data_IF_586340867710
#
_entry.id   IF_586340867710
#
_cell.length_a   1.000
_cell.length_b   1.000
_cell.length_c   1.000
_cell.angle_alpha   90.00
_cell.angle_beta   90.00
_cell.angle_gamma   90.00
#
_symmetry.space_group_name_H-M   'P 1'
#
loop_
_entity.id
_entity.type
_entity.pdbx_description
1 polymer ?
#
# COMPACT_ATOMS: atom_id res chain seq x y z
N UNK A 1 7.29 0.96 26.42
CA UNK A 1 6.61 1.04 25.01
C UNK A 1 6.22 -0.25 23.97
N UNK A 2 5.28 -0.37 23.83
CA UNK A 2 4.96 -1.52 22.74
C UNK A 2 5.60 -0.91 21.26
N UNK A 3 6.47 -1.45 20.72
CA UNK A 3 6.96 -0.88 19.24
C UNK A 3 5.39 -1.15 18.35
N UNK A 4 5.45 -0.24 17.60
CA UNK A 4 4.36 0.30 16.59
C UNK A 4 4.88 0.25 15.44
N UNK A 5 4.82 -0.41 13.82
CA UNK A 5 5.35 -0.22 12.90
C UNK A 5 4.20 0.68 11.80
N UNK A 6 4.30 1.55 11.45
CA UNK A 6 3.90 1.88 9.98
C UNK A 6 4.15 0.87 8.73
N UNK A 7 3.07 0.60 8.56
CA UNK A 7 3.04 0.11 7.10
C UNK A 7 2.76 1.07 6.32
N UNK A 8 3.36 1.97 5.40
CA UNK A 8 3.62 2.90 4.36
C UNK A 8 2.64 2.55 3.15
N UNK A 9 1.34 2.67 3.08
CA UNK A 9 0.73 2.22 1.67
C UNK A 9 1.00 3.14 0.20
N UNK A 10 1.90 2.98 -0.98
CA UNK A 10 1.63 3.55 -2.17
C UNK A 10 0.86 3.50 -2.79
N UNK A 11 0.40 3.59 -3.97
CA UNK A 11 0.24 2.98 -5.05
C UNK A 11 1.41 3.44 -6.57
N UNK A 12 1.05 4.08 -7.10
CA UNK A 12 1.63 4.69 -8.33
C UNK A 12 3.20 6.20 -8.36
N UNK A 13 4.02 5.91 -8.44
CA UNK A 13 5.25 7.07 -8.52
C UNK A 13 4.96 6.99 -10.11
N UNK A 14 4.97 8.56 -9.95
CA UNK A 14 4.72 9.29 -11.27
C UNK A 14 5.92 10.36 -11.70
N UNK A 15 6.23 11.28 -13.08
CA UNK A 15 7.46 11.71 -13.01
C UNK A 15 6.37 13.45 -12.86
N UNK A 16 6.92 13.90 -12.12
CA UNK A 16 6.57 15.63 -11.78
C UNK A 16 5.83 15.97 -12.33
N UNK A 17 5.77 16.42 -13.99
CA UNK A 17 5.45 16.78 -14.90
C UNK A 17 3.77 15.97 -15.50
N UNK A 18 3.65 14.63 -14.50
CA UNK A 18 2.40 13.74 -14.97
C UNK A 18 1.20 14.63 -14.69
N UNK A 19 0.22 14.89 -15.66
CA UNK A 19 -1.33 14.99 -15.40
C UNK A 19 -1.54 14.84 -13.95
N UNK A 20 -2.41 15.69 -13.60
CA UNK A 20 -2.79 14.61 -12.20
C UNK A 20 -4.46 14.26 -12.08
N UNK A 21 -5.06 13.99 -14.02
CA UNK A 21 -6.01 13.15 -14.19
C UNK A 21 -5.96 11.65 -14.51
N UNK A 22 -4.67 11.62 -13.46
CA UNK A 22 -5.00 9.87 -13.17
C UNK A 22 -5.60 8.91 -14.54
N UNK A 23 -5.97 9.53 -15.53
CA UNK A 23 -6.38 8.90 -16.78
C UNK A 23 -6.98 7.18 -16.88
N UNK A 24 -8.02 7.53 -15.45
CA UNK A 24 -9.03 6.21 -15.19
C UNK A 24 -7.69 4.62 -14.76
N UNK A 25 -6.47 5.32 -14.17
CA UNK A 25 -5.65 3.52 -13.62
C UNK A 25 -6.06 3.52 -12.28
N UNK A 26 -5.96 4.42 -11.32
CA UNK A 26 -6.05 4.75 -10.08
C UNK A 26 -6.67 6.17 -9.34
N UNK A 27 -6.76 6.20 -8.55
CA UNK A 27 -7.80 7.74 -8.20
C UNK A 27 -5.88 8.75 -8.16
N UNK A 28 -6.68 9.94 -8.35
CA UNK A 28 -5.08 11.32 -8.48
C UNK A 28 -4.90 11.21 -7.15
N UNK A 29 -5.38 11.00 -6.08
CA UNK A 29 -4.72 11.15 -4.48
C UNK A 29 -3.85 9.81 -4.33
N UNK A 30 -3.34 9.15 -5.39
CA UNK A 30 -2.86 7.92 -5.01
C UNK A 30 -1.64 8.45 -6.28
N UNK A 31 -1.70 9.18 -6.68
CA UNK A 31 -0.56 9.68 -8.09
C UNK A 31 0.84 10.29 -7.04
N UNK A 32 1.71 9.92 -7.06
CA UNK A 32 2.54 10.82 -5.82
C UNK A 32 3.65 11.06 -6.51
N UNK A 33 3.76 12.25 -6.53
CA UNK A 33 5.36 12.95 -7.54
C UNK A 33 6.31 12.03 -7.23
N UNK A 34 7.15 11.86 -8.13
CA UNK A 34 8.63 11.09 -8.12
C UNK A 34 9.77 11.96 -6.88
N UNK A 35 9.64 13.10 -6.90
CA UNK A 35 10.26 14.50 -6.37
C UNK A 35 9.55 14.06 -4.44
N UNK A 36 8.34 13.65 -4.62
CA UNK A 36 7.77 14.01 -2.83
C UNK A 36 8.25 12.47 -2.68
N UNK A 37 8.18 11.58 -3.17
CA UNK A 37 8.45 10.16 -2.92
C UNK A 37 10.49 9.86 -2.94
N UNK A 38 11.13 10.70 -3.69
CA UNK A 38 12.53 11.41 -3.28
C UNK A 38 12.59 12.06 -1.74
N UNK A 39 11.93 12.99 -1.53
CA UNK A 39 11.85 13.69 -0.40
C UNK A 39 11.93 12.34 1.01
N UNK A 40 10.73 11.53 0.73
CA UNK A 40 9.79 11.00 1.81
C UNK A 40 11.36 9.70 1.64
N UNK A 41 12.07 9.42 0.88
CA UNK A 41 13.10 8.35 0.84
C UNK A 41 14.17 9.19 1.91
N UNK A 42 14.52 10.26 1.38
CA UNK A 42 15.50 10.87 2.08
C UNK A 42 15.45 11.31 3.65
N UNK A 43 14.21 11.94 3.98
CA UNK A 43 13.52 12.01 5.23
C UNK A 43 13.77 10.62 6.44
N UNK A 44 13.76 9.21 5.68
CA UNK A 44 13.59 8.27 6.23
C UNK A 44 15.03 7.84 6.34
N UNK A 45 16.09 8.01 5.74
CA UNK A 45 17.59 7.40 5.67
C UNK A 45 17.89 8.52 6.69
N UNK A 46 18.05 9.88 6.48
CA UNK A 46 18.21 11.05 7.12
C UNK A 46 18.13 10.41 9.00
N UNK A 47 16.51 10.39 9.04
CA UNK A 47 16.40 10.24 10.24
C UNK A 47 16.70 8.49 10.73
N UNK A 48 17.44 7.87 9.95
CA UNK A 48 17.86 6.30 10.33
C UNK A 48 16.77 5.29 10.84
N UNK A 49 15.63 5.78 9.64
CA UNK A 49 14.75 4.42 9.64
C UNK A 49 15.27 2.94 8.72
N UNK A 50 15.11 1.79 9.18
CA UNK A 50 14.91 0.82 8.45
C UNK A 50 13.78 0.62 8.02
N UNK A 51 14.26 0.27 6.63
CA UNK A 51 12.88 0.06 5.83
C UNK A 51 12.83 -1.99 5.70
N UNK A 52 11.59 -2.28 6.59
CA UNK A 52 12.12 -3.96 6.74
C UNK A 52 11.09 -4.49 5.90
N UNK A 53 11.63 -5.94 5.33
CA UNK A 53 10.61 -6.55 4.39
C UNK A 53 9.19 -6.95 4.90
N UNK A 54 8.87 -6.75 4.13
CA UNK A 54 7.11 -7.05 4.89
C UNK A 54 7.04 -8.51 5.30
N UNK A 55 7.46 -9.29 4.89
CA UNK A 55 7.85 -10.80 5.81
C UNK A 55 8.44 -10.82 7.08
N UNK A 56 9.80 -10.17 7.05
CA UNK A 56 9.89 -10.07 8.33
C UNK A 56 9.15 -9.74 9.37
N UNK A 57 8.26 -8.47 8.99
CA UNK A 57 7.06 -7.53 9.49
C UNK A 57 6.35 -9.08 10.02
N UNK A 58 5.55 -9.79 8.97
CA UNK A 58 4.71 -10.58 9.15
C UNK A 58 5.52 -11.66 10.29
N UNK A 59 6.67 -12.02 9.91
CA UNK A 59 7.24 -13.50 10.88
C UNK A 59 7.01 -13.09 12.26
N UNK A 60 7.53 -11.56 12.92
CA UNK A 60 7.54 -11.45 14.28
C UNK A 60 6.19 -10.70 14.77
N UNK A 61 5.13 -10.56 13.96
CA UNK A 61 3.69 -10.77 14.31
C UNK A 61 2.83 -11.83 14.40
N UNK A 62 3.44 -13.29 14.11
CA UNK A 62 3.09 -14.12 13.89
C UNK A 62 3.63 -14.91 15.31
N UNK A 63 5.35 -14.38 15.30
CA UNK A 63 5.64 -15.25 16.65
C UNK A 63 5.11 -14.02 17.57
N UNK A 64 4.34 -13.19 17.76
CA UNK A 64 4.14 -12.16 18.76
C UNK A 64 5.86 -11.46 19.45
N UNK A 65 6.71 -11.30 18.34
CA UNK A 65 8.28 -10.73 19.14
C UNK A 65 8.42 -10.01 18.18
N UNK A 66 7.87 -8.48 18.72
CA UNK A 66 8.49 -7.18 17.62
C UNK A 66 10.34 -6.96 18.30
N UNK A 67 10.84 -7.42 19.20
CA UNK A 67 12.04 -6.98 20.51
C UNK A 67 12.99 -6.84 19.82
N UNK A 68 13.24 -7.96 18.61
CA UNK A 68 14.19 -7.94 17.62
C UNK A 68 14.58 -6.87 16.56
N UNK A 69 13.65 -6.39 16.14
CA UNK A 69 13.06 -5.28 15.28
C UNK A 69 13.77 -3.68 15.73
N UNK A 70 14.51 -3.05 14.24
CA UNK A 70 15.46 -1.75 14.81
C UNK A 70 13.63 -0.66 15.58
N UNK A 71 14.14 0.01 16.43
CA UNK A 71 13.32 1.00 17.03
C UNK A 71 12.61 2.30 15.71
N UNK A 72 13.63 2.17 14.55
CA UNK A 72 13.20 2.97 14.11
C UNK A 72 12.64 2.56 12.68
N UNK A 73 11.57 1.72 12.34
CA UNK A 73 11.24 0.34 11.39
C UNK A 73 9.93 0.85 10.75
N UNK A 74 10.05 1.01 9.30
CA UNK A 74 8.91 1.04 8.31
C UNK A 74 8.61 0.16 7.63
N UNK A 75 7.50 -0.24 7.12
CA UNK A 75 7.35 -1.11 5.67
C UNK A 75 6.88 -0.25 4.44
N UNK A 76 7.43 -0.26 3.54
CA UNK A 76 7.58 0.37 2.62
C UNK A 76 6.49 -0.78 1.58
N UNK A 77 5.22 -0.69 1.22
CA UNK A 77 4.08 -1.63 0.37
C UNK A 77 3.75 -0.76 -1.21
N UNK A 78 3.86 -0.96 -2.06
CA UNK A 78 3.33 -1.04 -3.52
C UNK A 78 2.08 -1.68 -3.86
N UNK A 79 0.89 -1.47 -4.24
CA UNK A 79 -0.33 -1.88 -4.95
C UNK A 79 -0.65 -1.61 -6.03
N UNK A 80 -1.24 -2.72 -6.74
CA UNK A 80 -1.57 -2.50 -7.90
C UNK A 80 -0.18 -3.29 -8.71
N UNK A 81 0.54 -2.56 -9.50
CA UNK A 81 1.67 -3.10 -9.88
C UNK A 81 1.73 -2.31 -10.89
N UNK A 82 1.91 -0.82 -10.71
CA UNK A 82 1.83 0.43 -11.54
C UNK A 82 3.77 0.66 -12.25
N UNK A 83 3.64 0.24 -13.78
CA UNK A 83 5.15 0.67 -14.22
C UNK A 83 6.10 1.90 -13.93
N UNK A 84 5.19 3.16 -13.37
CA UNK A 84 6.02 3.90 -12.75
C UNK A 84 6.52 3.71 -11.39
N UNK A 85 6.55 2.43 -10.72
CA UNK A 85 6.93 1.92 -9.74
C UNK A 85 8.32 1.02 -9.71
N UNK A 86 8.68 0.70 -11.17
CA UNK A 86 9.86 0.16 -11.45
C UNK A 86 10.76 1.48 -12.12
N UNK A 87 10.18 2.23 -12.81
CA UNK A 87 10.98 3.53 -13.44
C UNK A 87 11.76 4.78 -12.50
N UNK A 88 10.09 5.09 -11.90
CA UNK A 88 10.43 6.09 -10.49
C UNK A 88 11.30 5.68 -9.05
N UNK A 89 10.33 4.48 -8.90
CA UNK A 89 10.28 4.56 -6.93
C UNK A 89 11.71 3.26 -7.18
N UNK A 90 11.57 2.39 -7.84
CA UNK A 90 12.88 1.41 -7.85
C UNK A 90 15.01 1.97 -7.72
N UNK A 91 14.34 2.92 -8.67
CA UNK A 91 16.14 3.91 -8.32
C UNK A 91 16.32 4.31 -7.08
N UNK A 92 14.96 4.98 -6.34
CA UNK A 92 15.08 5.95 -5.41
C UNK A 92 15.39 4.97 -4.20
N UNK A 93 14.61 3.61 -3.93
CA UNK A 93 14.73 2.86 -2.82
C UNK A 93 16.12 2.25 -3.14
N UNK A 94 16.75 1.72 -4.21
CA UNK A 94 18.25 1.14 -4.18
C UNK A 94 19.16 2.49 -3.72
N UNK A 95 19.13 3.73 -4.30
CA UNK A 95 19.61 5.09 -4.09
C UNK A 95 19.70 4.90 -2.63
N UNK A 96 19.00 4.96 -2.07
CA UNK A 96 18.82 4.82 -0.30
C UNK A 96 18.53 3.57 0.47
N UNK A 97 18.64 2.55 -0.01
CA UNK A 97 19.40 0.99 0.87
C UNK A 97 17.90 0.79 1.32
N UNK A 98 16.24 1.29 0.64
CA UNK A 98 15.53 0.48 1.53
C UNK A 98 14.71 -0.22 0.58
N UNK A 99 14.64 -0.75 1.32
CA UNK A 99 13.19 -2.51 1.12
C UNK A 99 12.05 -2.34 0.90
N UNK A 100 11.08 -2.51 -0.09
CA UNK A 100 9.87 -2.26 -0.84
C UNK A 100 9.49 -4.02 -1.13
N UNK A 101 8.42 -3.95 -0.75
CA UNK A 101 7.09 -5.20 -0.94
C UNK A 101 6.18 -4.31 -2.32
N UNK A 102 6.35 -5.23 -3.39
CA UNK A 102 5.43 -4.47 -4.85
C UNK A 102 4.10 -5.93 -4.59
N UNK A 103 3.09 -5.47 -4.28
CA UNK A 103 1.67 -5.91 -4.23
C UNK A 103 0.76 -6.04 -6.28
N UNK A 104 1.20 -6.85 -6.97
CA UNK A 104 0.52 -6.98 -8.00
C UNK A 104 -0.46 -7.59 -8.37
N UNK A 105 -1.39 -7.17 -9.28
CA UNK A 105 -2.82 -7.62 -10.01
C UNK A 105 -2.19 -8.94 -10.70
N UNK A 106 -2.41 -9.65 -11.25
CA UNK A 106 -1.81 -10.88 -12.31
C UNK A 106 -2.20 -10.75 -13.28
N UNK A 107 -3.30 -10.39 -13.40
CA UNK A 107 -4.81 -10.28 -14.90
C UNK A 107 -3.84 -8.59 -15.39
N UNK A 108 -3.18 -7.95 -14.58
CA UNK A 108 -2.89 -6.71 -15.79
C UNK A 108 -1.46 -6.80 -15.82
N UNK A 109 -0.52 -7.77 -15.24
CA UNK A 109 0.72 -7.63 -15.70
C UNK A 109 1.14 -7.66 -16.94
N UNK A 110 1.86 -6.48 -17.83
CA UNK A 110 1.95 -6.10 -18.71
C UNK A 110 1.15 -5.12 -19.87
N UNK A 111 -0.13 -5.42 -19.00
CA UNK A 111 -1.45 -4.30 -19.61
C UNK A 111 -0.39 -2.80 -19.76
N UNK A 112 -0.87 -1.59 -20.77
CA UNK A 112 -0.59 -0.19 -20.29
C UNK A 112 -0.55 -0.16 -19.34
N UNK A 113 0.27 0.59 -18.89
CA UNK A 113 0.58 1.40 -17.69
C UNK A 113 1.35 0.27 -16.71
N UNK A 114 1.17 -0.87 -16.40
CA UNK A 114 1.46 -1.66 -15.67
C UNK A 114 3.09 -2.44 -15.94
N UNK A 115 3.41 -2.77 -14.95
CA UNK A 115 4.87 -3.54 -14.97
C UNK A 115 4.63 -4.96 -15.82
N UNK A 116 5.96 -5.26 -16.56
CA UNK A 116 6.52 -6.38 -17.32
C UNK A 116 6.43 -7.26 -16.44
N UNK A 117 6.18 -8.68 -16.97
CA UNK A 117 7.16 -9.67 -16.32
C UNK A 117 8.79 -9.61 -16.09
N UNK A 118 9.48 -8.78 -16.82
CA UNK A 118 10.85 -8.49 -16.70
C UNK A 118 11.02 -7.13 -15.50
N UNK A 119 10.34 -6.54 -15.71
CA UNK A 119 10.38 -5.71 -14.59
C UNK A 119 10.08 -6.01 -12.94
N UNK A 120 9.04 -7.04 -13.22
CA UNK A 120 8.75 -7.64 -12.06
C UNK A 120 9.90 -8.39 -11.57
N UNK A 121 10.47 -9.18 -12.21
CA UNK A 121 11.98 -9.73 -12.12
C UNK A 121 13.00 -8.72 -12.16
N UNK A 122 13.11 -7.62 -12.41
CA UNK A 122 14.18 -6.96 -12.33
C UNK A 122 14.15 -6.29 -10.90
N UNK A 123 12.74 -5.73 -10.24
CA UNK A 123 12.73 -5.35 -8.69
C UNK A 123 12.71 -7.02 -7.90
N UNK A 124 12.78 -8.00 -8.14
CA UNK A 124 13.16 -8.96 -7.50
C UNK A 124 14.85 -9.09 -7.37
N UNK A 125 15.23 -9.06 -8.66
CA UNK A 125 17.11 -9.35 -8.49
C UNK A 125 17.49 -7.87 -7.95
N UNK A 126 16.84 -6.75 -7.63
CA UNK A 126 16.91 -5.57 -6.20
C UNK A 126 16.62 -6.19 -5.63
N UNK A 127 15.74 -7.08 -5.12
CA UNK A 127 15.96 -7.49 -3.57
C UNK A 127 14.90 -6.89 -2.93
N UNK A 128 14.08 -6.75 -3.79
CA UNK A 128 12.62 -6.33 -3.62
C UNK A 128 11.90 -7.76 -3.42
N UNK A 129 10.57 -7.28 -2.60
CA UNK A 129 9.14 -8.13 -2.38
C UNK A 129 8.21 -7.95 -3.72
N UNK A 130 8.00 -8.97 -4.32
CA UNK A 130 6.79 -9.40 -5.07
C UNK A 130 6.20 -9.92 -5.12
N UNK A 131 5.03 -10.04 -4.77
CA UNK A 131 3.64 -10.13 -4.03
C UNK A 131 2.33 -9.90 -4.66
N UNK A 132 1.75 -10.86 -4.14
CA UNK A 132 -0.12 -11.08 -4.77
C UNK A 132 -0.89 -9.83 -4.26
N UNK A 133 -1.35 -8.97 -5.45
CA UNK A 133 -2.75 -7.98 -5.05
C UNK A 133 -3.53 -8.92 -6.14
N UNK A 134 -4.02 -9.89 -5.46
CA UNK A 134 -5.14 -11.35 -6.27
C UNK A 134 -4.99 -11.36 -7.40
N UNK A 135 -5.92 -11.98 -8.46
CA UNK A 135 -5.60 -12.22 -9.88
C UNK A 135 -6.29 -10.75 -10.99
N UNK A 136 -7.62 -10.68 -10.26
CA UNK A 136 -8.37 -9.88 -10.94
C UNK A 136 -8.81 -8.31 -10.26
N UNK A 137 -8.33 -8.22 -8.88
CA UNK A 137 -8.26 -6.61 -8.21
C UNK A 137 -9.66 -6.97 -8.17
N UNK A 138 -10.47 -7.91 -7.17
CA UNK A 138 -12.14 -7.86 -7.52
C UNK A 138 -12.27 -7.65 -6.09
N UNK A 139 -13.16 -7.55 -5.30
CA UNK A 139 -13.80 -7.14 -4.05
C UNK A 139 -14.28 -8.16 -3.31
N UNK A 140 -12.94 -8.82 -2.78
CA UNK A 140 -12.99 -10.41 -1.82
C UNK A 140 -14.43 -10.45 -1.16
N UNK A 141 -15.01 -9.69 -0.46
CA UNK A 141 -16.27 -9.84 0.22
C UNK A 141 -17.44 -10.26 -0.88
N UNK A 142 -17.17 -10.28 -1.78
CA UNK A 142 -18.66 -10.43 -2.86
C UNK A 142 -18.62 -11.40 -3.60
N UNK A 143 -17.11 -12.54 -3.69
CA UNK A 143 -16.87 -13.73 -3.96
C UNK A 143 -17.65 -14.43 -3.07
N UNK A 144 -17.76 -15.94 -4.13
CA UNK A 144 -17.99 -16.86 -3.40
C UNK A 144 -16.91 -17.51 -2.93
N UNK A 145 -17.29 -18.65 -1.78
CA UNK A 145 -15.77 -19.27 -1.16
C UNK A 145 -15.24 -19.54 -2.53
N UNK A 146 -15.36 -20.62 -3.15
CA UNK A 146 -14.36 -21.11 -4.30
C UNK A 146 -13.93 -20.02 -5.45
N UNK A 147 -14.56 -18.66 -5.24
CA UNK A 147 -13.90 -17.99 -6.45
C UNK A 147 -12.80 -17.45 -5.53
N UNK A 148 -12.88 -16.83 -4.22
CA UNK A 148 -12.33 -16.12 -3.44
C UNK A 148 -10.87 -17.01 -3.25
N UNK A 149 -11.02 -18.28 -3.47
CA UNK A 149 -9.73 -19.32 -2.96
C UNK A 149 -8.87 -19.10 -4.33
N UNK A 150 -9.60 -18.85 -5.24
CA UNK A 150 -9.31 -19.20 -6.96
C UNK A 150 -8.13 -18.24 -7.59
N UNK A 151 -9.17 -16.93 -6.69
CA UNK A 151 -7.85 -15.60 -6.68
C UNK A 151 -6.88 -15.69 -5.82
N UNK A 152 -6.78 -16.08 -4.55
CA UNK A 152 -5.88 -16.66 -3.96
C UNK A 152 -5.05 -17.64 -4.55
N UNK A 153 -4.87 -18.46 -4.92
CA UNK A 153 -4.69 -19.42 -5.46
C UNK A 153 -3.92 -19.42 -6.44
N UNK A 154 -4.60 -19.57 -7.33
CA UNK A 154 -3.99 -18.99 -8.68
C UNK A 154 -3.07 -17.86 -8.93
N UNK A 155 -3.53 -16.21 -8.36
CA UNK A 155 -2.50 -15.79 -8.19
C UNK A 155 -1.03 -16.01 -7.80
N UNK A 156 -1.24 -16.58 -6.58
CA UNK A 156 0.04 -16.89 -5.44
C UNK A 156 0.74 -18.06 -6.69
N UNK A 157 0.01 -18.99 -7.14
CA UNK A 157 1.00 -20.19 -7.63
C UNK A 157 1.63 -19.28 -9.24
N UNK A 158 0.64 -18.61 -10.22
CA UNK A 158 1.48 -17.86 -11.32
C UNK A 158 2.82 -17.33 -10.87
N UNK A 159 2.48 -16.23 -9.54
CA UNK A 159 4.04 -15.29 -9.76
C UNK A 159 5.06 -16.50 -9.03
N UNK A 160 4.83 -17.17 -7.87
CA UNK A 160 6.17 -18.22 -7.77
C UNK A 160 6.70 -18.73 -9.21
N UNK A 161 5.53 -19.35 -9.70
CA UNK A 161 6.48 -20.29 -10.54
C UNK A 161 6.99 -19.48 -12.12
N UNK A 162 6.38 -18.30 -12.07
CA UNK A 162 7.09 -17.32 -13.40
C UNK A 162 8.54 -16.64 -12.42
N UNK A 163 8.72 -15.79 -10.95
CA UNK A 163 9.31 -15.54 -10.64
C UNK A 163 10.84 -16.59 -9.79
N UNK A 164 10.34 -17.68 -10.21
CA UNK A 164 10.96 -18.66 -8.99
C UNK A 164 11.17 -18.15 -7.67
N UNK A 165 10.13 -17.89 -6.78
CA UNK A 165 10.83 -17.46 -5.72
C UNK A 165 9.45 -17.81 -5.03
N UNK A 166 9.35 -17.91 -3.60
CA UNK A 166 8.37 -18.28 -2.83
C UNK A 166 7.64 -16.77 -2.78
N UNK A 167 5.74 -16.82 -2.82
CA UNK A 167 5.04 -15.33 -2.84
C UNK A 167 3.99 -15.99 -1.71
N UNK A 168 4.51 -14.99 -0.53
CA UNK A 168 4.10 -15.72 0.81
C UNK A 168 3.22 -14.55 1.65
N UNK A 169 2.90 -13.59 0.75
CA UNK A 169 2.27 -12.02 1.17
C UNK A 169 1.26 -11.95 -0.09
N UNK A 170 0.26 -11.08 0.77
CA UNK A 170 -0.72 -10.81 -0.10
C UNK A 170 -1.61 -9.34 0.57
N UNK A 171 -2.12 -8.33 -0.74
CA UNK A 171 -2.68 -7.32 -0.43
C UNK A 171 -3.79 -7.49 -1.22
N UNK A 172 -4.93 -6.96 0.07
CA UNK A 172 -6.19 -7.35 -0.42
C UNK A 172 -6.78 -5.65 -0.96
N UNK A 173 -7.39 -5.99 -2.47
CA UNK A 173 -7.96 -4.80 -3.21
C UNK A 173 -9.01 -4.25 -2.40
N UNK A 174 -9.11 -2.82 -2.10
CA UNK A 174 -9.49 -2.20 -1.41
C UNK A 174 -9.75 -2.40 -0.10
N UNK A 175 -9.11 -3.58 0.48
CA UNK A 175 -8.99 -3.91 2.14
C UNK A 175 -10.83 -4.23 2.31
N UNK A 176 -11.42 -5.30 1.39
CA UNK A 176 -12.45 -5.68 1.06
C UNK A 176 -12.03 -7.42 1.64
N UNK A 177 -12.72 -7.90 2.71
CA UNK A 177 -12.08 -9.50 2.53
C UNK A 177 -13.80 -9.71 3.30
N UNK A 178 -13.56 -11.49 2.74
CA UNK A 178 -14.47 -12.16 3.72
C UNK A 178 -14.34 -12.71 4.76
N UNK A 179 -15.42 -12.88 5.68
CA UNK A 179 -14.90 -13.48 7.20
C UNK A 179 -13.87 -14.40 7.49
N UNK A 180 -13.88 -15.51 6.48
CA UNK A 180 -13.38 -16.71 6.24
C UNK A 180 -11.74 -16.37 5.84
N UNK A 181 -11.33 -15.22 5.28
CA UNK A 181 -10.58 -14.93 4.47
C UNK A 181 -8.47 -15.15 5.21
N UNK A 182 -8.94 -14.99 6.44
CA UNK A 182 -7.52 -15.54 6.99
C UNK A 182 -7.08 -17.38 6.63
N UNK A 183 -8.46 -18.03 7.14
CA UNK A 183 -8.34 -19.44 6.24
C UNK A 183 -8.46 -19.58 5.34
N UNK A 184 -8.63 -18.96 4.21
CA UNK A 184 -8.33 -19.26 2.79
C UNK A 184 -7.48 -18.91 2.12
N UNK A 185 -6.74 -17.70 3.03
CA UNK A 185 -5.42 -17.36 2.75
C UNK A 185 -4.24 -18.35 2.91
N UNK A 186 -4.64 -18.60 4.31
CA UNK A 186 -3.84 -19.71 4.91
C UNK A 186 -3.84 -21.16 4.21
N UNK A 187 -4.97 -21.71 3.65
CA UNK A 187 -4.88 -22.82 2.65
C UNK A 187 -4.39 -22.26 1.46
N UNK A 188 -4.97 -21.19 0.61
CA UNK A 188 -3.91 -20.96 -0.19
C UNK A 188 -2.16 -20.83 -0.24
N UNK A 189 -2.04 -20.89 1.08
CA UNK A 189 -0.52 -21.14 1.09
C UNK A 189 0.38 -20.04 1.62
N UNK A 190 -0.55 -18.61 2.05
CA UNK A 190 -0.08 -17.29 2.59
C UNK A 190 0.74 -17.73 3.82
N UNK A 191 1.33 -16.38 4.33
CA UNK A 191 1.62 -16.37 5.79
C UNK A 191 0.75 -15.49 6.04
N UNK A 192 0.86 -14.15 5.55
CA UNK A 192 -0.29 -13.10 5.43
C UNK A 192 -0.65 -12.19 4.75
N UNK A 193 -1.24 -11.12 5.38
CA UNK A 193 -1.80 -10.21 4.35
C UNK A 193 -1.99 -9.13 5.08
N UNK A 194 -2.20 -8.11 4.17
CA UNK A 194 -2.88 -6.35 4.24
C UNK A 194 -3.56 -6.00 3.45
N UNK A 195 -4.21 -4.95 4.63
CA UNK A 195 -5.60 -4.61 4.21
C UNK A 195 -5.49 -2.91 4.19
N UNK A 196 -6.57 -2.29 3.70
CA UNK A 196 -6.36 -0.95 3.86
C UNK A 196 -7.10 -0.45 4.95
N UNK A 197 -7.23 -1.22 6.10
CA UNK A 197 -7.20 -0.36 7.47
C UNK A 197 -6.60 0.36 8.09
N UNK A 198 -7.06 1.61 8.28
CA UNK A 198 -5.84 2.61 8.82
C UNK A 198 -5.31 2.13 10.35
N UNK A 199 -4.47 2.28 10.42
CA UNK A 199 -3.19 1.64 11.36
C UNK A 199 -2.08 1.28 11.78
N UNK A 200 -1.13 1.01 12.77
CA UNK A 200 0.20 0.56 12.77
C UNK A 200 0.24 -1.26 13.42
N UNK A 201 1.20 -1.18 12.83
CA UNK A 201 1.12 -2.78 13.49
C UNK A 201 2.03 -3.27 14.15
N UNK A 202 1.45 -4.01 15.26
CA UNK A 202 2.11 -4.35 16.60
C UNK A 202 2.04 -5.64 16.89
N UNK A 203 2.42 -6.15 17.96
CA UNK A 203 2.64 -7.45 18.12
C UNK A 203 1.34 -8.39 18.54
N UNK A 204 0.12 -7.84 18.89
CA UNK A 204 -1.17 -8.00 18.62
C UNK A 204 -2.23 -8.03 18.02
N UNK A 205 -1.51 -7.74 16.67
CA UNK A 205 -1.97 -7.28 14.78
C UNK A 205 -2.55 -8.75 14.62
N UNK A 206 -3.61 -8.74 13.55
CA UNK A 206 -3.79 -10.44 12.83
C UNK A 206 -3.01 -10.66 11.90
N UNK A 207 -2.04 -11.31 11.73
CA UNK A 207 -1.29 -11.46 10.56
C UNK A 207 -1.45 -11.70 8.97
N UNK A 208 -2.92 -11.88 9.26
CA UNK A 208 -3.40 -11.84 7.82
C UNK A 208 -4.11 -10.47 7.47
N UNK A 209 -4.49 -9.62 8.35
CA UNK A 209 -4.98 -8.34 8.32
C UNK A 209 -3.98 -6.96 8.93
N UNK A 210 -2.85 -6.76 8.42
CA UNK A 210 -1.99 -5.78 9.02
C UNK A 210 -2.26 -4.60 8.22
N UNK A 211 -2.77 -3.78 9.04
CA UNK A 211 -3.15 -2.27 8.81
C UNK A 211 -1.49 -1.58 8.19
N UNK A 212 -2.65 -0.51 7.58
CA UNK A 212 -1.44 0.24 6.71
C UNK A 212 -1.85 1.65 6.84
N UNK A 213 -0.97 2.64 6.11
CA UNK A 213 -1.07 4.47 6.55
C UNK A 213 -0.91 4.25 5.18
N UNK A 214 -2.48 5.25 4.46
CA UNK A 214 -2.47 5.15 2.72
C UNK A 214 -1.01 6.81 2.91
N UNK A 215 -0.19 6.50 1.72
CA UNK A 215 0.43 7.70 1.87
C UNK A 215 0.06 8.32 0.39
N UNK A 216 -0.56 10.11 0.19
CA UNK A 216 -1.49 10.52 -0.43
C UNK A 216 -0.53 11.28 -1.02
N UNK A 217 -0.79 11.86 -2.26
CA UNK A 217 -0.19 13.16 -2.83
C UNK A 217 -0.37 14.36 -2.11
N UNK A 218 -1.46 14.56 -1.80
CA UNK A 218 -1.60 15.39 -0.01
C UNK A 218 -0.86 15.11 0.78
N UNK A 219 0.07 14.00 0.82
CA UNK A 219 0.73 14.06 2.16
C UNK A 219 1.93 15.13 2.44
N UNK A 220 1.79 15.92 3.49
CA UNK A 220 2.70 16.96 3.84
C UNK A 220 3.95 16.20 4.06
N UNK A 221 5.47 16.60 4.34
CA UNK A 221 6.28 16.40 4.97
C UNK A 221 6.16 16.04 6.28
N UNK A 222 5.48 17.36 6.97
CA UNK A 222 5.19 17.12 8.44
C UNK A 222 4.06 15.79 8.62
N UNK A 223 3.93 15.29 8.07
CA UNK A 223 2.47 14.08 7.99
C UNK A 223 3.37 12.97 7.86
N UNK A 224 4.15 13.22 6.47
CA UNK A 224 4.67 11.93 6.87
C UNK A 224 5.93 11.69 7.67
N UNK A 225 5.89 12.43 8.38
CA UNK A 225 7.38 12.60 9.55
C UNK A 225 6.74 11.70 10.60
N UNK A 226 5.06 12.09 11.12
CA UNK A 226 3.97 11.45 11.97
C UNK A 226 4.16 10.05 11.82
N UNK A 227 3.80 9.72 10.62
CA UNK A 227 3.65 8.65 9.61
C UNK A 227 4.90 7.63 10.46
N UNK A 228 5.60 7.70 9.41
CA UNK A 228 6.97 7.11 9.84
C UNK A 228 7.43 6.99 11.37
N UNK A 229 6.93 7.90 12.39
CA UNK A 229 7.44 7.80 13.74
C UNK A 229 5.88 6.96 14.31
N UNK A 230 5.00 6.54 14.28
CA UNK A 230 3.82 5.74 14.47
C UNK A 230 3.24 6.85 15.17
N UNK A 231 2.86 8.29 15.02
CA UNK A 231 2.27 9.10 15.65
C UNK A 231 0.93 8.57 15.69
N UNK A 232 -0.05 8.32 16.95
CA UNK A 232 -1.64 8.30 16.84
C UNK A 232 -2.09 9.13 16.25
N UNK A 233 -1.84 10.43 16.17
CA UNK A 233 -2.52 11.73 15.94
C UNK A 233 -2.84 11.65 14.66
N UNK A 234 -2.05 10.93 13.51
CA UNK A 234 -2.20 10.78 12.24
C UNK A 234 -3.25 9.72 11.83
N UNK A 235 -4.04 8.76 12.67
CA UNK A 235 -4.80 8.47 12.55
C UNK A 235 -6.01 8.86 13.13
N UNK A 236 -6.31 9.54 13.95
CA UNK A 236 -7.08 10.33 14.81
C UNK A 236 -8.30 10.90 13.80
N UNK A 237 -7.12 11.93 13.29
CA UNK A 237 -7.84 12.87 11.73
C UNK A 237 -8.19 12.19 10.94
N UNK A 238 -8.14 10.97 10.56
CA UNK A 238 -7.82 10.76 9.16
C UNK A 238 -9.40 9.76 9.60
N UNK A 239 -9.45 9.10 10.92
CA UNK A 239 -10.39 8.05 11.04
C UNK A 239 -11.91 9.20 11.31
N UNK A 240 -11.62 10.34 11.84
CA UNK A 240 -12.82 11.47 11.95
C UNK A 240 -13.64 11.90 10.76
N UNK A 241 -12.13 11.91 10.09
CA UNK A 241 -12.48 12.49 8.36
C UNK A 241 -13.44 11.40 7.73
N UNK A 242 -12.91 10.10 7.81
CA UNK A 242 -13.65 8.90 6.81
C UNK A 242 -15.45 8.65 7.41
N UNK A 243 -15.48 9.26 8.82
CA UNK A 243 -16.86 8.96 9.59
C UNK A 243 -17.57 10.54 9.30
N UNK A 244 -16.92 11.59 8.69
CA UNK A 244 -18.13 12.49 9.13
C UNK A 244 -18.32 12.15 7.27
N UNK A 245 -17.33 11.63 6.47
CA UNK A 245 -17.91 11.28 4.93
C UNK A 245 -18.85 10.27 5.08
N UNK A 246 -18.81 9.63 5.78
CA UNK A 246 -19.72 8.44 6.06
C UNK A 246 -21.10 9.05 5.92
N UNK A 247 -20.53 9.70 7.35
CA UNK A 247 -22.13 10.16 7.88
C UNK A 247 -22.98 11.05 6.43
N UNK A 248 -22.07 12.16 6.10
CA UNK A 248 -22.37 13.06 5.05
C UNK A 248 -23.07 12.10 4.02
N UNK A 249 -22.64 11.18 3.59
CA UNK A 249 -23.16 10.37 2.37
C UNK A 249 -24.23 9.50 2.35
N UNK A 250 -24.25 9.39 3.69
CA UNK A 250 -25.78 8.66 4.19
C UNK A 250 -26.98 9.30 4.74
N UNK A 251 -26.38 10.92 4.73
CA UNK A 251 -27.52 11.94 4.49
C UNK A 251 -27.87 12.84 3.68
N UNK A 252 -26.77 12.98 2.51
CA UNK A 252 -27.14 13.84 1.64
C UNK A 252 -26.88 13.33 0.29
N UNK A 253 -26.51 11.66 0.13
CA UNK A 253 -26.25 10.64 -1.08
C UNK A 253 -24.68 11.06 -1.42
N UNK A 254 -24.28 9.78 -1.93
CA UNK A 254 -23.15 10.37 -2.07
C UNK A 254 -22.08 11.11 -3.24
N UNK A 255 -22.94 11.03 -4.29
CA UNK A 255 -22.83 11.52 -5.72
C UNK A 255 -22.44 13.46 -4.83
N UNK A 256 -23.71 14.05 -3.84
CA UNK A 256 -23.12 15.37 -3.32
C UNK A 256 -22.72 15.26 -2.09
N UNK A 257 -22.08 14.63 -1.76
CA UNK A 257 -20.49 14.82 -0.54
C UNK A 257 -19.74 14.74 -2.03
N UNK A 258 -19.10 13.94 -2.87
CA UNK A 258 -18.45 14.19 -3.68
C UNK A 258 -18.19 15.30 -4.26
N UNK A 259 -18.84 16.06 -4.60
CA UNK A 259 -19.33 17.25 -5.07
C UNK A 259 -18.75 18.24 -4.08
N UNK A 260 -19.16 18.20 -2.88
CA UNK A 260 -18.89 19.30 -1.96
C UNK A 260 -17.35 19.06 -1.49
N UNK A 261 -16.69 17.91 -1.29
CA UNK A 261 -15.43 17.83 -0.83
C UNK A 261 -14.71 18.11 -1.87
N UNK A 262 -15.10 17.97 -3.42
CA UNK A 262 -14.12 18.59 -4.64
C UNK A 262 -14.45 20.47 -4.19
N UNK A 263 -15.15 20.92 -3.93
CA UNK A 263 -15.44 22.45 -3.40
C UNK A 263 -14.42 22.70 -2.47
N UNK A 264 -14.70 21.88 -1.35
CA UNK A 264 -13.73 22.71 -0.48
C UNK A 264 -12.46 22.38 -0.42
N UNK A 265 -11.91 21.16 -1.16
CA UNK A 265 -10.25 21.25 -1.36
C UNK A 265 -10.12 22.10 -2.84
N UNK A 266 -10.58 22.96 -3.08
CA UNK A 266 -10.70 24.05 -4.36
C UNK A 266 -10.59 25.48 -3.58
N UNK A 267 -11.16 25.37 -2.50
CA UNK A 267 -11.14 26.25 -1.80
C UNK A 267 -9.75 26.71 -0.82
N UNK A 268 -8.59 25.61 -0.73
CA UNK A 268 -7.40 25.86 0.18
C UNK A 268 -6.41 26.17 -1.33
N UNK A 269 -6.41 26.66 -2.57
CA UNK A 269 -5.50 26.57 -3.54
C UNK A 269 -5.20 28.40 -3.58
N UNK A 270 -3.97 29.23 -3.31
CA UNK A 270 -3.76 30.18 -3.90
C UNK A 270 -4.30 30.40 -4.69
N UNK A 271 -4.94 31.69 -5.19
CA UNK A 271 -5.13 32.00 -6.34
C UNK A 271 -4.14 32.63 -7.25
N UNK A 272 -3.16 31.77 -8.26
CA UNK A 272 -2.08 32.61 -9.17
C UNK A 272 -2.96 33.07 -10.06
N UNK A 273 -3.51 34.26 -10.19
CA UNK A 273 -3.11 35.24 -11.25
C UNK A 273 -2.31 36.37 -10.46
N UNK A 274 -0.82 36.66 -10.98
CA UNK A 274 -0.67 37.67 -11.69
C UNK A 274 0.67 37.04 -12.38
#
# INVERSE_FOLDING_TARGET
>A
MHLRIPVLMYHEIVPDDQPRDGRGRTHPDYLLPAQAFLEQMQYLAEQGFSALSAVDLVRAVTQRRMDGLPERSVVITFDDGFVGNHHQALPLLRKFGMQATFFVTVAQIGAPAMMSWDQLEALRAAGMGVCSHLWHHVIMAELSREEAFAELFQSRNLLRDRLGQPVTLLSLPNGSYRRDYPELAREAGYLGGFCSRLGYVSAASNPFLLERVPVLRSTSRARFARMAAGDRSVLTGAQIRRQAHTLASALVGESAVNRWYHRLNRIGAPDEKN
#
